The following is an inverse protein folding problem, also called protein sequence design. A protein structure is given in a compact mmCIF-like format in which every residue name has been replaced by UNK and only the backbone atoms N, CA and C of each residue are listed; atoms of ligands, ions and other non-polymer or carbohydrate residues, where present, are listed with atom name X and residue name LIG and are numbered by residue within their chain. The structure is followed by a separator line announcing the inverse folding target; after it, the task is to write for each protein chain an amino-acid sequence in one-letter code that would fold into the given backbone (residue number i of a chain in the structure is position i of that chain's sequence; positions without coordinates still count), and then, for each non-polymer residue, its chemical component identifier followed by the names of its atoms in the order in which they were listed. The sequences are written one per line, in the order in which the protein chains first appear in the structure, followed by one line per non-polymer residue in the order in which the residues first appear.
data_IF_222647687928
#
_entry.id   IF_222647687928
#
_cell.length_a   1.000
_cell.length_b   1.000
_cell.length_c   1.000
_cell.angle_alpha   90.00
_cell.angle_beta   90.00
_cell.angle_gamma   90.00
#
_symmetry.space_group_name_H-M   'P 1'
#
loop_
_entity.id
_entity.type
_entity.pdbx_description
1 polymer ?
#
# COMPACT_ATOMS: atom_id res chain seq x y z
N UNK A 1 22.31 53.55 62.30
CA UNK A 1 23.15 52.80 63.20
C UNK A 1 23.29 51.44 63.03
N UNK A 2 23.81 51.10 61.86
CA UNK A 2 24.59 50.57 61.39
C UNK A 2 25.08 48.76 61.91
N UNK A 3 24.77 48.09 61.00
CA UNK A 3 26.02 47.39 60.20
C UNK A 3 26.09 45.70 61.04
N UNK A 4 26.07 44.61 60.11
CA UNK A 4 27.51 44.45 59.35
C UNK A 4 26.92 42.88 58.49
N UNK A 5 26.92 42.66 57.25
CA UNK A 5 27.83 41.86 56.54
C UNK A 5 27.99 40.42 57.17
N UNK A 6 27.61 39.54 56.10
CA UNK A 6 28.65 38.54 56.65
C UNK A 6 28.35 37.24 55.79
N UNK A 7 29.05 36.64 54.71
CA UNK A 7 29.23 34.86 54.90
C UNK A 7 28.46 34.07 54.40
N UNK A 8 28.66 34.21 52.75
CA UNK A 8 28.59 32.87 51.56
C UNK A 8 29.22 31.71 52.07
N UNK A 9 27.97 30.68 52.09
CA UNK A 9 28.82 29.42 51.46
C UNK A 9 27.75 28.46 51.09
N UNK A 10 28.53 28.38 49.52
CA UNK A 10 27.49 27.49 49.05
C UNK A 10 27.15 26.17 49.32
N UNK A 11 26.00 25.65 49.89
CA UNK A 11 25.93 24.07 50.28
C UNK A 11 25.51 24.07 48.36
N UNK A 12 26.15 23.02 48.37
CA UNK A 12 25.93 21.64 46.68
C UNK A 12 24.49 21.09 47.34
N UNK A 13 23.87 21.81 46.29
CA UNK A 13 22.38 20.75 46.44
C UNK A 13 21.63 20.64 44.54
N UNK A 14 21.76 19.30 44.31
CA UNK A 14 21.34 18.54 43.27
C UNK A 14 21.06 19.09 42.05
N UNK A 15 21.89 17.92 41.24
CA UNK A 15 21.63 17.61 39.79
C UNK A 15 20.11 18.10 40.07
N UNK A 16 19.67 18.85 39.11
CA UNK A 16 18.20 18.84 38.74
C UNK A 16 18.18 18.67 36.95
N UNK A 17 17.96 16.96 36.25
CA UNK A 17 17.87 16.70 35.33
C UNK A 17 16.50 16.97 34.93
N UNK A 18 16.08 17.94 34.44
CA UNK A 18 14.92 18.47 33.48
C UNK A 18 14.44 17.24 32.67
N UNK A 19 13.86 16.07 32.77
CA UNK A 19 13.46 15.02 31.46
C UNK A 19 12.37 15.70 30.77
N UNK A 20 12.83 16.03 29.84
CA UNK A 20 11.99 16.55 28.73
C UNK A 20 10.86 15.24 28.15
N UNK A 21 9.95 14.83 28.54
CA UNK A 21 9.18 13.96 28.21
C UNK A 21 8.26 13.96 27.07
N UNK A 22 9.10 13.67 26.15
CA UNK A 22 9.02 13.94 24.81
C UNK A 22 7.87 12.80 24.06
N UNK A 23 6.44 13.34 24.39
CA UNK A 23 5.08 12.41 23.75
C UNK A 23 5.16 12.22 22.63
N UNK A 24 5.83 11.26 21.83
CA UNK A 24 5.13 11.14 20.48
C UNK A 24 4.24 10.64 20.25
N UNK A 25 3.29 11.89 19.81
CA UNK A 25 1.76 11.77 19.12
C UNK A 25 1.99 11.16 17.83
N UNK A 26 1.44 9.81 17.96
CA UNK A 26 1.49 9.12 16.74
C UNK A 26 0.08 9.21 15.79
N UNK A 27 0.38 10.09 14.94
CA UNK A 27 -0.32 10.73 13.92
C UNK A 27 -1.24 9.71 13.31
N UNK A 28 -2.45 9.42 12.91
CA UNK A 28 -2.88 7.83 12.01
C UNK A 28 -2.50 8.39 10.86
N UNK A 29 -1.70 7.10 10.10
CA UNK A 29 -1.55 7.10 8.95
C UNK A 29 -2.74 7.43 8.20
N UNK A 30 -3.35 8.44 8.27
CA UNK A 30 -4.32 8.87 6.77
C UNK A 30 -3.63 8.32 5.39
N UNK A 31 -4.74 6.73 5.06
CA UNK A 31 -4.40 6.27 3.80
C UNK A 31 -4.53 7.10 2.90
N UNK A 32 -3.76 7.61 1.77
CA UNK A 32 -3.65 8.57 0.58
C UNK A 32 -5.15 7.85 -0.06
N UNK A 33 -5.95 8.76 -0.39
CA UNK A 33 -7.12 8.37 -1.27
C UNK A 33 -6.55 7.46 -2.51
N UNK A 34 -7.51 6.27 -2.99
CA UNK A 34 -6.60 5.58 -3.87
C UNK A 34 -7.68 5.17 -4.79
N UNK A 35 -7.41 5.77 -5.88
CA UNK A 35 -8.86 5.76 -7.11
C UNK A 35 -8.24 4.68 -8.63
N UNK A 36 -9.17 4.53 -9.28
CA UNK A 36 -8.89 3.63 -10.47
C UNK A 36 -7.71 4.10 -11.65
N UNK A 37 -7.21 5.86 -11.04
CA UNK A 37 -6.35 6.29 -11.80
C UNK A 37 -4.69 5.94 -10.79
N UNK A 38 -5.16 5.31 -9.86
CA UNK A 38 -3.56 5.24 -9.10
C UNK A 38 -3.44 3.61 -9.44
N UNK A 39 -4.67 2.57 -10.01
CA UNK A 39 -4.43 1.45 -10.15
C UNK A 39 -3.56 1.01 -11.69
N UNK A 40 -3.65 2.14 -12.52
CA UNK A 40 -3.55 2.18 -14.03
C UNK A 40 -2.20 1.21 -14.17
N UNK A 41 -1.88 0.69 -15.22
CA UNK A 41 -0.67 0.04 -15.74
C UNK A 41 -0.46 -1.59 -15.10
N UNK A 42 0.25 -2.00 -15.07
CA UNK A 42 0.77 -3.60 -14.73
C UNK A 42 1.81 -3.62 -13.45
N UNK A 43 1.06 -5.35 -12.81
CA UNK A 43 1.13 -5.61 -11.79
C UNK A 43 1.71 -6.83 -11.75
N UNK A 44 2.74 -7.18 -10.93
CA UNK A 44 3.34 -8.55 -10.98
C UNK A 44 2.87 -8.74 -8.80
N UNK A 45 2.91 -9.71 -8.87
CA UNK A 45 2.90 -10.42 -7.31
C UNK A 45 4.69 -10.54 -7.31
N UNK A 46 4.84 -10.09 -5.87
CA UNK A 46 6.78 -10.13 -5.89
C UNK A 46 7.74 -11.04 -5.94
N UNK A 47 6.60 -12.62 -6.01
CA UNK A 47 7.11 -13.99 -6.55
C UNK A 47 7.33 -13.85 -8.26
N UNK A 48 6.79 -12.93 -8.82
CA UNK A 48 7.05 -13.15 -10.05
C UNK A 48 7.84 -11.82 -10.83
N UNK A 49 8.52 -11.80 -11.29
CA UNK A 49 9.37 -11.04 -11.82
C UNK A 49 8.61 -10.53 -13.44
N UNK A 50 8.62 -8.91 -13.25
CA UNK A 50 7.59 -8.81 -14.34
C UNK A 50 8.36 -8.46 -15.88
N UNK A 51 9.65 -9.04 -16.45
CA UNK A 51 10.29 -9.79 -17.47
C UNK A 51 9.56 -11.07 -18.05
N UNK A 52 9.35 -12.06 -16.95
CA UNK A 52 8.43 -13.82 -16.63
C UNK A 52 7.14 -13.10 -17.33
N UNK A 53 6.58 -12.31 -16.71
CA UNK A 53 5.00 -12.31 -16.85
C UNK A 53 4.68 -11.23 -17.69
N UNK A 54 5.09 -10.76 -18.71
CA UNK A 54 4.81 -9.49 -19.32
C UNK A 54 5.91 -9.32 -20.46
N UNK A 55 5.18 -8.98 -21.66
CA UNK A 55 6.25 -8.97 -23.08
C UNK A 55 6.71 -7.25 -22.87
N UNK A 56 7.90 -7.05 -23.18
CA UNK A 56 8.57 -6.02 -23.19
C UNK A 56 8.81 -5.25 -24.66
N UNK A 57 7.90 -4.22 -25.05
CA UNK A 57 7.51 -3.33 -26.01
C UNK A 57 7.19 -2.00 -25.97
N UNK A 58 7.41 -1.35 -26.92
CA UNK A 58 7.64 0.17 -27.21
C UNK A 58 6.30 0.96 -27.21
N UNK A 59 4.99 0.03 -26.91
CA UNK A 59 3.86 0.87 -26.49
C UNK A 59 2.81 0.64 -25.88
N UNK A 60 2.74 -1.06 -25.14
CA UNK A 60 1.87 -1.33 -24.59
C UNK A 60 2.08 -2.71 -23.98
N UNK A 61 1.96 -2.73 -22.40
CA UNK A 61 1.92 -4.01 -21.32
C UNK A 61 1.47 -5.19 -21.77
N UNK A 62 1.73 -5.79 -22.22
CA UNK A 62 0.68 -7.30 -22.05
C UNK A 62 1.46 -8.34 -21.67
N UNK A 63 0.58 -9.21 -21.38
CA UNK A 63 1.49 -10.97 -20.71
C UNK A 63 1.82 -11.38 -22.04
N UNK A 64 2.73 -12.12 -21.73
CA UNK A 64 3.86 -13.23 -22.21
C UNK A 64 3.07 -14.42 -23.15
N UNK A 65 3.28 -15.03 -24.22
CA UNK A 65 3.07 -15.90 -24.65
C UNK A 65 3.85 -16.72 -24.81
N UNK A 66 3.30 -18.23 -24.28
CA UNK A 66 2.16 -18.77 -24.06
C UNK A 66 1.79 -17.71 -22.49
N UNK A 67 0.36 -17.47 -22.27
CA UNK A 67 0.06 -17.07 -20.92
C UNK A 67 0.81 -18.07 -19.88
N UNK A 68 1.24 -17.69 -18.81
CA UNK A 68 1.17 -18.46 -17.50
C UNK A 68 -0.17 -18.00 -16.41
N UNK A 69 -1.05 -19.07 -16.83
CA UNK A 69 -1.98 -18.84 -16.03
C UNK A 69 -2.02 -18.29 -14.32
N UNK A 70 -1.63 -19.20 -13.92
CA UNK A 70 -1.29 -19.28 -12.59
C UNK A 70 -0.53 -18.29 -11.75
N UNK A 71 -0.03 -16.88 -12.95
CA UNK A 71 0.96 -15.71 -12.65
C UNK A 71 0.27 -14.57 -11.82
N UNK A 72 0.39 -14.44 -10.93
CA UNK A 72 -0.44 -13.51 -10.34
C UNK A 72 -0.16 -11.86 -10.30
N UNK A 73 -0.60 -12.00 -11.05
CA UNK A 73 -0.52 -10.30 -11.89
C UNK A 73 -1.38 -9.81 -12.47
N UNK A 74 -1.60 -8.92 -12.86
CA UNK A 74 -2.87 -7.92 -13.19
C UNK A 74 -2.52 -6.61 -14.75
N UNK A 75 -3.55 -6.17 -15.28
CA UNK A 75 -3.55 -4.85 -15.88
C UNK A 75 -4.28 -4.03 -16.10
N UNK A 76 -4.04 -3.14 -15.46
CA UNK A 76 -5.20 -2.04 -15.18
C UNK A 76 -5.54 -0.88 -15.98
N UNK A 77 -6.19 -0.46 -17.22
CA UNK A 77 -6.33 0.19 -18.07
C UNK A 77 -8.27 0.88 -18.17
N UNK A 78 -8.08 1.41 -17.74
CA UNK A 78 -9.28 2.53 -17.02
C UNK A 78 -10.34 1.78 -16.22
N UNK A 79 -11.42 1.26 -16.35
CA UNK A 79 -12.29 0.55 -15.26
C UNK A 79 -11.92 -0.71 -15.70
N UNK A 80 -11.22 -1.25 -16.63
CA UNK A 80 -10.95 -2.98 -16.99
C UNK A 80 -9.51 -3.53 -16.14
N UNK A 81 -9.73 -4.52 -15.47
CA UNK A 81 -8.45 -5.35 -14.96
C UNK A 81 -8.37 -6.47 -15.75
N UNK A 82 -7.54 -7.00 -16.13
CA UNK A 82 -7.56 -8.30 -16.76
C UNK A 82 -6.34 -8.86 -16.03
N UNK A 83 -6.55 -9.99 -15.93
CA UNK A 83 -5.62 -11.08 -15.33
C UNK A 83 -5.11 -11.85 -16.24
N UNK A 84 -4.29 -12.89 -16.32
CA UNK A 84 -3.84 -14.39 -17.04
C UNK A 84 -4.98 -14.66 -17.34
N UNK A 85 -5.75 -15.06 -16.41
CA UNK A 85 -7.40 -16.25 -16.52
C UNK A 85 -8.75 -15.58 -16.61
N UNK A 86 -8.41 -14.18 -16.75
CA UNK A 86 -9.80 -13.38 -16.37
C UNK A 86 -10.10 -11.61 -17.11
N UNK A 87 -10.99 -10.99 -17.35
CA UNK A 87 -11.71 -10.08 -17.45
C UNK A 87 -12.36 -9.24 -16.76
N UNK A 88 -11.56 -8.42 -15.72
CA UNK A 88 -12.74 -7.56 -14.78
C UNK A 88 -12.72 -6.17 -14.97
N UNK A 89 -14.61 -6.14 -14.82
CA UNK A 89 -14.60 -4.47 -14.77
C UNK A 89 -14.62 -3.64 -12.97
N UNK A 90 -13.91 -2.89 -12.78
CA UNK A 90 -13.96 -2.22 -11.73
C UNK A 90 -14.81 -1.66 -11.46
N UNK A 91 -16.02 -1.73 -10.34
CA UNK A 91 -17.23 -1.23 -10.75
C UNK A 91 -17.27 -0.46 -9.40
N UNK A 92 -16.63 -0.42 -8.69
CA UNK A 92 -16.53 0.70 -7.31
C UNK A 92 -15.22 0.47 -6.44
N UNK A 93 -14.77 1.24 -5.66
CA UNK A 93 -13.63 1.76 -4.71
C UNK A 93 -13.88 2.16 -3.63
N UNK A 94 -14.40 1.72 -2.41
CA UNK A 94 -14.86 2.29 -1.51
C UNK A 94 -13.61 2.25 0.12
N UNK A 95 -13.84 2.90 0.71
CA UNK A 95 -13.13 2.64 1.83
C UNK A 95 -13.80 1.50 2.88
N UNK A 96 -12.42 1.06 3.73
CA UNK A 96 -12.49 0.28 4.89
C UNK A 96 -11.47 0.00 5.21
N UNK A 97 -11.67 0.50 6.65
CA UNK A 97 -10.86 0.95 7.61
C UNK A 97 -9.50 1.31 6.20
N UNK A 98 -8.42 1.38 7.12
CA UNK A 98 -7.14 1.22 6.39
C UNK A 98 -6.90 1.40 4.82
N UNK A 99 -7.83 0.69 4.79
CA UNK A 99 -7.65 -0.54 3.00
C UNK A 99 -9.16 -0.02 2.23
N UNK A 100 -8.50 -0.56 0.87
CA UNK A 100 -9.93 0.28 0.02
C UNK A 100 -10.73 -1.54 -0.26
N UNK A 101 -11.77 -1.17 -0.26
CA UNK A 101 -12.85 -2.26 -0.85
C UNK A 101 -12.91 -2.17 -2.36
N UNK A 102 -12.05 -3.50 -3.71
CA UNK A 102 -12.77 -2.97 -4.51
C UNK A 102 -13.95 -4.05 -5.27
N UNK A 103 -15.00 -3.70 -5.70
CA UNK A 103 -15.69 -4.29 -6.09
C UNK A 103 -16.03 -4.35 -7.71
N UNK A 104 -15.80 -5.71 -7.98
CA UNK A 104 -15.61 -6.37 -9.37
C UNK A 104 -16.52 -6.96 -10.25
N UNK A 105 -16.80 -7.43 -11.47
CA UNK A 105 -17.40 -8.09 -12.23
C UNK A 105 -16.26 -8.99 -13.02
N UNK A 106 -16.15 -10.05 -12.59
CA UNK A 106 -14.97 -11.02 -13.57
C UNK A 106 -15.49 -11.43 -14.46
N UNK A 107 -15.21 -11.64 -15.68
CA UNK A 107 -15.75 -12.88 -17.26
C UNK A 107 -14.10 -13.65 -17.17
N UNK A 108 -14.59 -15.06 -16.81
CA UNK A 108 -14.07 -16.25 -17.46
C UNK A 108 -14.39 -17.11 -18.42
N UNK A 109 -13.19 -18.15 -18.96
CA UNK A 109 -13.74 -19.19 -19.45
C UNK A 109 -15.15 -19.75 -19.26
N UNK A 110 -15.43 -19.87 -17.77
CA UNK A 110 -15.99 -20.62 -17.31
C UNK A 110 -17.68 -19.75 -17.16
N UNK A 111 -17.66 -18.37 -16.79
CA UNK A 111 -18.47 -17.86 -16.31
C UNK A 111 -18.37 -16.46 -15.85
N UNK A 112 -19.36 -15.60 -15.43
CA UNK A 112 -19.37 -13.85 -15.06
C UNK A 112 -19.64 -14.13 -13.48
N UNK A 113 -18.59 -13.66 -12.63
CA UNK A 113 -19.11 -13.84 -11.03
C UNK A 113 -18.76 -12.05 -10.42
N UNK A 114 -19.11 -11.92 -9.63
CA UNK A 114 -19.39 -10.76 -8.47
C UNK A 114 -17.79 -11.09 -7.57
N UNK A 115 -16.53 -10.48 -7.81
CA UNK A 115 -16.04 -10.40 -6.64
C UNK A 115 -15.42 -9.03 -6.40
N UNK A 116 -15.50 -9.40 -4.76
CA UNK A 116 -14.68 -8.74 -3.86
C UNK A 116 -13.02 -8.83 -3.07
N UNK A 117 -12.62 -7.84 -3.50
CA UNK A 117 -11.11 -7.83 -2.99
C UNK A 117 -10.95 -6.28 -2.10
N UNK A 118 -9.78 -6.58 -1.02
CA UNK A 118 -9.45 -5.88 -0.48
C UNK A 118 -7.94 -5.18 -0.97
N UNK A 119 -7.28 -4.20 -0.76
CA UNK A 119 -6.06 -3.53 -1.39
C UNK A 119 -5.95 -2.17 -0.86
N UNK A 120 -4.49 -2.05 -0.41
CA UNK A 120 -3.68 -0.60 0.28
C UNK A 120 -2.76 -0.64 -0.84
N UNK A 121 -2.51 0.69 -0.78
CA UNK A 121 -0.93 1.86 -1.66
C UNK A 121 -0.20 1.59 -0.38
N UNK A 122 1.60 0.96 -0.52
CA UNK A 122 2.14 1.12 0.18
C UNK A 122 3.16 2.45 -0.13
N UNK A 123 4.18 2.71 0.88
CA UNK A 123 5.14 4.40 0.45
C UNK A 123 5.24 4.21 -0.30
N UNK A 124 6.14 2.72 -0.73
CA UNK A 124 7.24 2.91 -1.95
C UNK A 124 6.52 2.68 -3.23
N UNK A 125 5.33 2.70 -3.89
CA UNK A 125 4.37 2.57 -4.56
C UNK A 125 3.72 1.75 -5.12
N UNK A 126 4.29 0.62 -4.08
CA UNK A 126 3.33 -0.72 -4.46
C UNK A 126 2.00 -1.15 -4.14
N UNK A 127 1.55 -2.03 -4.35
CA UNK A 127 0.29 -2.72 -3.98
C UNK A 127 0.14 -3.64 -2.73
N UNK A 128 -0.66 -3.44 -1.83
CA UNK A 128 -1.14 -4.63 -1.28
C UNK A 128 -2.43 -5.52 -1.36
N UNK A 129 -2.47 -6.75 -2.05
CA UNK A 129 -3.30 -6.78 -2.03
C UNK A 129 -4.09 -8.45 -0.85
N UNK A 130 -5.05 -8.06 -0.13
CA UNK A 130 -5.56 -8.64 1.01
C UNK A 130 -6.46 -9.66 0.60
N UNK A 131 -6.53 -11.02 1.43
CA UNK A 131 -7.29 -12.18 0.83
C UNK A 131 -8.68 -11.94 1.19
N UNK A 132 -9.09 -11.18 2.88
CA UNK A 132 -10.08 -10.85 3.24
C UNK A 132 -9.93 -9.91 4.59
N UNK A 133 -10.78 -9.67 5.46
CA UNK A 133 -10.33 -8.36 6.34
C UNK A 133 -9.48 -9.04 7.67
N UNK A 134 -9.56 -10.34 7.77
CA UNK A 134 -8.78 -10.80 8.69
C UNK A 134 -6.96 -11.29 8.34
N UNK A 135 -6.72 -11.15 6.89
CA UNK A 135 -5.36 -11.14 6.49
C UNK A 135 -4.87 -9.77 6.71
N UNK A 136 -3.66 -10.11 7.87
CA UNK A 136 -2.64 -8.80 8.51
C UNK A 136 -1.63 -8.22 7.01
N UNK A 137 -1.38 -9.67 6.58
CA UNK A 137 -0.11 -9.14 5.70
C UNK A 137 -0.33 -8.68 4.26
N UNK A 138 -1.22 -9.23 3.55
CA UNK A 138 -1.38 -9.25 2.06
C UNK A 138 -0.51 -9.67 1.47
N UNK A 139 -0.59 -10.02 0.32
CA UNK A 139 0.30 -10.14 -0.89
C UNK A 139 0.93 -8.41 -1.73
N UNK A 140 2.25 -8.15 -1.79
CA UNK A 140 2.82 -7.59 -2.38
C UNK A 140 2.78 -7.87 -3.96
N UNK A 141 2.38 -6.15 -4.36
CA UNK A 141 1.82 -6.20 -6.03
C UNK A 141 3.19 -5.51 -6.24
N UNK A 142 4.33 -5.29 -7.57
CA UNK A 142 5.15 -4.18 -7.63
C UNK A 142 4.70 -3.82 -9.08
N UNK A 143 5.28 -2.40 -9.37
CA UNK A 143 4.34 -2.22 -10.18
C UNK A 143 5.32 -2.15 -11.68
N UNK A 144 4.86 -2.98 -12.99
CA UNK A 144 5.78 -3.45 -13.95
C UNK A 144 5.89 -2.40 -15.19
N UNK A 145 6.83 -2.13 -15.74
CA UNK A 145 7.10 -1.01 -17.22
C UNK A 145 7.26 0.31 -16.97
N UNK A 146 8.18 0.68 -16.27
CA UNK A 146 8.43 1.84 -15.99
C UNK A 146 9.69 2.09 -17.13
#
# INVERSE_FOLDING_TARGET
MEEEMSGIRPRSFAVGIAALAATCIAAPAFSAPLDVGDLQGAWAQESFACDQVYTTGKARTDFKKPRNIFAAAFIVSGSRLTTPGATCKILSITSAGDRKLLSLSCATAIGVDAVKTQISRAQDGSLRRYLNKDDPVGSKYDRCGR
#
